data_IF_795981527753
#
_entry.id   IF_795981527753
#
_cell.length_a   1.000
_cell.length_b   1.000
_cell.length_c   1.000
_cell.angle_alpha   90.00
_cell.angle_beta   90.00
_cell.angle_gamma   90.00
#
_symmetry.space_group_name_H-M   'P 1'
#
loop_
_entity.id
_entity.type
_entity.pdbx_description
1 polymer ?
#
# COMPACT_ATOMS: atom_id res chain seq x y z
N UNK A 1 -5.59 -27.23 19.22
CA UNK A 1 -5.10 -26.10 19.27
C UNK A 1 -5.59 -25.33 17.96
N UNK A 2 -6.76 -24.60 17.60
CA UNK A 2 -6.98 -24.34 16.34
C UNK A 2 -5.59 -23.72 15.89
N UNK A 3 -4.93 -23.49 15.04
CA UNK A 3 -4.04 -22.50 14.07
C UNK A 3 -5.19 -22.10 13.27
N UNK A 4 -4.89 -20.79 13.82
CA UNK A 4 -5.94 -19.39 13.21
C UNK A 4 -4.99 -18.90 12.39
N UNK A 5 -4.93 -19.33 10.73
CA UNK A 5 -3.58 -18.56 10.32
C UNK A 5 -4.04 -16.70 9.83
N UNK A 6 -3.35 -16.26 10.98
CA UNK A 6 -2.88 -15.28 10.40
C UNK A 6 -3.31 -14.68 9.03
N UNK A 7 -4.13 -13.35 9.16
CA UNK A 7 -4.07 -13.33 7.39
C UNK A 7 -2.85 -12.42 7.46
N UNK A 8 -1.92 -12.81 6.52
CA UNK A 8 -0.81 -12.74 6.25
C UNK A 8 -1.04 -11.45 5.63
N UNK A 9 -0.34 -10.30 6.72
CA UNK A 9 -0.51 -8.75 6.33
C UNK A 9 0.38 -9.25 4.63
N UNK A 10 0.12 -8.60 3.74
CA UNK A 10 0.55 -8.50 2.46
C UNK A 10 2.21 -7.72 3.09
N UNK A 11 3.20 -8.34 3.50
CA UNK A 11 4.72 -7.43 3.99
C UNK A 11 5.35 -7.69 2.71
N UNK A 12 4.95 -8.13 1.28
CA UNK A 12 5.97 -7.57 -0.06
C UNK A 12 4.81 -6.69 -0.08
N UNK A 13 4.12 -6.11 0.31
CA UNK A 13 3.72 -4.60 -0.35
C UNK A 13 4.16 -3.26 0.48
N UNK A 14 4.47 -3.64 1.83
CA UNK A 14 5.16 -2.77 2.81
C UNK A 14 5.95 -2.02 2.43
N UNK A 15 7.14 -2.00 1.16
CA UNK A 15 8.19 -1.40 0.54
C UNK A 15 7.30 -0.59 -0.60
N UNK A 16 6.10 -0.84 -1.13
CA UNK A 16 5.76 -0.18 -2.20
C UNK A 16 4.55 0.75 -1.89
N UNK A 17 3.83 0.49 -0.32
CA UNK A 17 3.15 1.31 0.77
C UNK A 17 3.58 2.44 1.18
N UNK A 18 5.32 2.40 2.04
CA UNK A 18 6.10 3.29 3.05
C UNK A 18 6.37 4.30 1.49
N UNK A 19 6.72 3.68 0.08
CA UNK A 19 7.36 4.45 -0.95
C UNK A 19 5.98 5.42 -1.87
N UNK A 20 4.79 4.87 -1.55
CA UNK A 20 4.02 5.75 -1.86
C UNK A 20 3.40 6.80 -0.83
N UNK A 21 3.28 6.45 0.19
CA UNK A 21 3.05 7.76 1.55
C UNK A 21 4.09 8.79 1.38
N UNK A 22 5.33 8.52 0.98
CA UNK A 22 6.33 9.15 0.87
C UNK A 22 6.61 10.00 -0.54
N UNK A 23 5.73 9.66 -1.36
CA UNK A 23 6.27 10.08 -3.05
C UNK A 23 4.86 10.56 -3.75
N UNK A 24 3.65 10.16 -3.22
CA UNK A 24 2.15 10.04 -3.95
C UNK A 24 2.04 11.01 -4.87
N UNK A 25 2.22 12.71 -4.07
CA UNK A 25 2.54 13.96 -4.46
C UNK A 25 2.80 14.06 -5.72
N UNK A 26 3.94 13.48 -6.05
CA UNK A 26 5.10 13.83 -7.32
C UNK A 26 5.28 12.36 -7.91
N UNK A 27 4.25 11.48 -7.66
CA UNK A 27 4.26 10.00 -8.38
C UNK A 27 3.55 10.15 -9.81
N UNK A 28 4.25 9.66 -10.75
CA UNK A 28 3.57 9.75 -12.06
C UNK A 28 2.02 8.94 -12.52
N UNK A 29 0.97 9.92 -13.05
CA UNK A 29 0.15 9.66 -13.07
C UNK A 29 -0.53 9.01 -14.93
N UNK A 30 -0.75 7.65 -15.30
CA UNK A 30 -1.84 7.65 -13.85
C UNK A 30 -0.87 6.79 -12.63
N UNK A 31 -1.49 6.34 -11.66
CA UNK A 31 -1.32 5.77 -10.69
C UNK A 31 -0.70 4.00 -10.34
N UNK A 32 -1.92 3.53 -11.07
CA UNK A 32 -2.41 1.98 -11.12
C UNK A 32 -0.90 1.69 -11.83
N UNK A 33 -0.90 1.95 -13.04
CA UNK A 33 0.19 1.85 -14.19
C UNK A 33 1.57 2.04 -13.56
N UNK A 34 1.96 3.05 -12.79
CA UNK A 34 3.12 4.01 -12.44
C UNK A 34 3.89 2.35 -11.21
N UNK A 35 2.71 2.85 -10.39
CA UNK A 35 3.02 1.59 -9.25
C UNK A 35 2.90 -0.27 -9.61
N UNK A 36 2.35 -0.33 -10.54
CA UNK A 36 2.69 -1.70 -11.25
C UNK A 36 3.73 -1.81 -11.67
N UNK A 37 4.34 -1.06 -12.26
CA UNK A 37 5.90 -1.25 -13.33
C UNK A 37 6.91 -0.87 -12.78
N UNK A 38 7.06 -0.02 -11.31
CA UNK A 38 7.95 0.18 -10.04
C UNK A 38 8.00 -1.13 -9.16
N UNK A 39 7.25 -1.80 -8.92
CA UNK A 39 7.34 -2.77 -7.87
C UNK A 39 6.72 -4.04 -8.26
N UNK A 40 6.42 -4.35 -9.83
CA UNK A 40 6.34 -5.50 -10.42
C UNK A 40 4.87 -6.26 -9.69
N UNK A 41 3.87 -5.22 -9.77
CA UNK A 41 2.52 -5.89 -8.77
C UNK A 41 1.67 -5.81 -9.60
N UNK A 42 0.66 -6.44 -9.42
CA UNK A 42 -0.77 -7.05 -10.09
C UNK A 42 -1.69 -5.24 -9.79
N UNK A 43 -2.72 -5.27 -10.31
CA UNK A 43 -3.40 -3.92 -10.35
C UNK A 43 -4.09 -4.26 -9.11
N UNK A 44 -4.29 -5.51 -8.36
CA UNK A 44 -4.95 -5.74 -7.05
C UNK A 44 -4.13 -5.43 -5.98
N UNK A 45 -2.83 -5.80 -5.90
CA UNK A 45 -2.02 -5.54 -5.48
C UNK A 45 -1.72 -3.82 -5.25
N UNK A 46 -1.46 -2.95 -6.37
CA UNK A 46 -1.63 -1.37 -6.25
C UNK A 46 -3.08 -0.80 -5.89
N UNK A 47 -4.04 -1.18 -5.98
CA UNK A 47 -4.88 -0.74 -5.22
C UNK A 47 -4.88 -1.02 -3.35
N UNK A 48 -4.26 -1.80 -3.30
CA UNK A 48 -4.30 -2.69 -2.06
C UNK A 48 -3.32 -1.33 -1.00
N UNK A 49 -2.18 -1.62 -1.49
CA UNK A 49 -0.87 -0.34 -1.99
C UNK A 49 -1.57 1.19 -1.27
N UNK A 50 -2.31 1.39 -2.23
CA UNK A 50 -3.07 2.56 -2.23
C UNK A 50 -3.79 2.85 -0.87
N UNK A 51 -4.79 2.18 -0.70
CA UNK A 51 -5.69 1.58 0.25
C UNK A 51 -5.25 1.67 2.05
N UNK A 52 -4.16 0.89 1.86
CA UNK A 52 -3.54 0.69 3.05
C UNK A 52 -2.75 2.02 3.44
N UNK A 53 -2.14 2.61 2.25
CA UNK A 53 -1.38 3.91 2.36
C UNK A 53 -1.84 5.22 2.94
N UNK A 54 -3.59 5.15 2.15
CA UNK A 54 -4.36 5.89 2.93
C UNK A 54 -5.25 5.64 4.76
N UNK A 55 -5.38 4.77 4.83
CA UNK A 55 -5.57 4.16 5.70
C UNK A 55 -4.60 4.38 6.84
N UNK A 56 -3.66 4.20 6.61
CA UNK A 56 -2.13 4.50 7.73
C UNK A 56 -2.19 6.04 7.97
N UNK A 57 -2.46 7.07 6.69
CA UNK A 57 -2.37 8.60 7.25
C UNK A 57 -3.67 9.08 8.32
N UNK A 58 -4.74 8.32 7.84
CA UNK A 58 -6.64 8.42 8.54
C UNK A 58 -6.43 8.29 9.81
N UNK A 59 -6.05 6.73 10.26
CA UNK A 59 -5.38 6.76 11.32
C UNK A 59 -4.72 7.47 12.53
N UNK A 60 -3.48 7.78 11.71
CA UNK A 60 -2.09 9.20 11.93
C UNK A 60 -2.93 10.40 12.21
N UNK A 61 -4.00 10.67 11.84
CA UNK A 61 -4.44 12.11 12.32
C UNK A 61 -5.56 12.15 12.82
N UNK A 62 -6.33 10.90 14.00
CA UNK A 62 -6.38 11.11 15.34
C UNK A 62 -5.94 11.88 15.95
N UNK A 63 -4.93 11.69 16.64
CA UNK A 63 -4.01 12.17 17.90
C UNK A 63 -3.37 13.48 17.21
N UNK A 64 -3.51 14.43 16.14
CA UNK A 64 -3.12 15.71 15.66
C UNK A 64 -4.38 16.90 16.29
#
# INVERSE_FOLDING_TARGET
MILTTDHSAPGHLEPAIVWYRENHMICERPLIPALRRRFNLSALEACQVMRLANLAQDWGGADA
#
